data_IF_385948144356
#
_entry.id   IF_385948144356
#
_cell.length_a   1.000
_cell.length_b   1.000
_cell.length_c   1.000
_cell.angle_alpha   90.00
_cell.angle_beta   90.00
_cell.angle_gamma   90.00
#
_symmetry.space_group_name_H-M   'P 1'
#
loop_
_entity.id
_entity.type
_entity.pdbx_description
1 polymer ?
#
# COMPACT_ATOMS: atom_id res chain seq x y z
N UNK A 1 33.14 3.71 -11.49
CA UNK A 1 33.36 4.09 -10.87
C UNK A 1 32.83 4.54 -9.91
N UNK A 2 32.58 4.37 -8.66
CA UNK A 2 31.69 4.80 -7.83
C UNK A 2 31.98 6.24 -7.06
N UNK A 3 31.36 7.42 -7.49
CA UNK A 3 31.66 8.82 -7.21
C UNK A 3 31.78 9.04 -5.90
N UNK A 4 31.00 8.48 -5.01
CA UNK A 4 30.71 8.27 -3.62
C UNK A 4 31.91 7.84 -2.76
N UNK A 5 32.80 7.42 -3.33
CA UNK A 5 34.48 7.38 -2.54
C UNK A 5 35.02 8.34 -2.39
N UNK A 6 34.88 9.27 -3.09
CA UNK A 6 35.57 10.78 -2.92
C UNK A 6 35.21 11.71 -1.96
N UNK A 7 33.90 11.57 -1.77
CA UNK A 7 33.49 12.66 -0.80
C UNK A 7 33.09 12.07 0.63
N UNK A 8 33.74 12.96 1.58
CA UNK A 8 33.85 12.75 2.88
C UNK A 8 32.39 12.42 3.45
N UNK A 9 31.39 11.58 3.35
CA UNK A 9 29.94 11.58 3.72
C UNK A 9 30.09 11.56 5.16
N UNK A 10 30.94 10.92 5.58
CA UNK A 10 30.89 10.71 7.26
C UNK A 10 31.53 12.20 8.19
N UNK A 11 32.46 12.79 7.15
CA UNK A 11 32.70 14.32 7.58
C UNK A 11 31.26 15.29 7.79
N UNK A 12 30.47 14.91 6.70
CA UNK A 12 29.25 15.93 6.12
C UNK A 12 28.47 15.67 7.05
N UNK A 13 27.98 14.28 7.31
CA UNK A 13 27.31 14.17 7.97
C UNK A 13 27.39 14.24 9.74
N UNK A 14 28.47 14.36 10.16
CA UNK A 14 29.07 14.95 11.40
C UNK A 14 28.62 16.35 11.78
N UNK A 15 29.49 16.83 10.21
CA UNK A 15 29.27 19.00 10.66
C UNK A 15 27.76 18.80 10.59
N UNK A 16 26.55 18.28 9.44
CA UNK A 16 25.35 18.94 9.60
C UNK A 16 24.93 18.05 11.02
N UNK A 17 25.00 16.80 11.41
CA UNK A 17 24.42 16.89 12.52
C UNK A 17 24.87 17.49 14.22
N UNK A 18 25.94 18.05 14.02
CA UNK A 18 26.25 19.00 14.63
C UNK A 18 25.42 20.60 14.61
N UNK A 19 25.88 20.68 13.59
CA UNK A 19 25.33 22.31 13.01
C UNK A 19 23.47 21.90 13.13
N UNK A 20 22.59 21.28 13.40
CA UNK A 20 21.65 21.00 13.06
C UNK A 20 20.96 20.56 14.66
N UNK A 21 22.08 20.22 15.70
CA UNK A 21 21.71 20.13 17.40
C UNK A 21 21.09 18.31 17.07
N UNK A 22 21.38 17.66 16.10
CA UNK A 22 21.20 16.23 16.03
C UNK A 22 22.59 15.32 16.29
N UNK A 23 21.86 13.97 17.23
CA UNK A 23 22.77 13.52 17.15
C UNK A 23 23.58 12.58 16.14
N UNK A 24 24.94 12.29 16.56
CA UNK A 24 25.58 11.89 15.44
C UNK A 24 25.05 10.36 15.10
N UNK A 25 24.44 10.57 13.69
CA UNK A 25 23.84 8.83 13.54
C UNK A 25 25.42 7.97 13.17
N UNK A 26 26.11 8.13 12.73
CA UNK A 26 27.11 6.99 12.59
C UNK A 26 27.32 6.37 14.19
N UNK A 27 27.80 7.80 15.40
CA UNK A 27 28.15 7.56 16.42
C UNK A 27 26.76 6.77 17.04
N UNK A 28 25.74 6.76 17.05
CA UNK A 28 24.40 6.27 17.67
C UNK A 28 24.09 4.76 17.15
N UNK A 29 24.18 4.66 16.07
CA UNK A 29 24.62 3.49 15.24
C UNK A 29 25.36 2.43 16.21
N UNK A 30 26.83 2.81 16.43
CA UNK A 30 27.59 2.10 16.88
C UNK A 30 27.26 1.55 18.10
N UNK A 31 26.76 2.37 18.88
CA UNK A 31 26.18 2.48 19.99
C UNK A 31 25.12 1.62 20.28
N UNK A 32 23.83 1.22 19.58
CA UNK A 32 23.08 1.03 19.52
C UNK A 32 23.34 -1.04 19.33
N UNK A 33 24.43 -0.97 18.05
CA UNK A 33 24.68 -2.36 17.61
C UNK A 33 25.44 -2.91 18.94
N UNK A 34 26.03 -1.65 20.01
CA UNK A 34 26.68 -2.55 21.24
C UNK A 34 25.03 -3.37 22.54
N UNK A 35 24.12 -3.05 22.10
CA UNK A 35 22.99 -3.85 22.77
C UNK A 35 22.72 -5.05 21.92
N UNK A 36 23.31 -5.34 20.92
CA UNK A 36 22.94 -6.19 19.96
C UNK A 36 23.89 -7.88 20.95
N UNK A 37 23.52 -8.99 20.34
CA UNK A 37 24.82 -10.03 20.51
C UNK A 37 25.62 -9.76 19.54
N UNK A 38 27.24 -9.88 19.33
CA UNK A 38 27.64 -9.95 18.17
C UNK A 38 27.50 -10.84 17.33
N UNK A 39 26.96 -10.17 15.79
CA UNK A 39 26.78 -11.11 14.95
C UNK A 39 28.17 -10.98 14.36
N UNK A 40 28.16 -12.57 13.78
CA UNK A 40 29.41 -12.87 12.75
C UNK A 40 28.73 -12.27 11.38
N UNK A 41 27.89 -12.00 11.02
CA UNK A 41 27.19 -11.33 9.79
C UNK A 41 26.82 -9.94 10.43
N UNK A 42 27.19 -8.58 9.51
CA UNK A 42 26.80 -7.55 9.87
C UNK A 42 25.22 -7.02 9.16
N UNK A 43 24.24 -6.21 9.69
CA UNK A 43 22.95 -6.49 9.16
C UNK A 43 23.04 -6.15 7.99
N UNK A 44 22.04 -6.77 6.81
CA UNK A 44 22.32 -6.21 5.44
C UNK A 44 21.92 -4.82 5.29
N UNK A 45 22.56 -4.12 4.46
CA UNK A 45 22.06 -2.86 4.01
C UNK A 45 21.27 -2.31 3.78
N UNK A 46 20.38 -3.11 2.83
CA UNK A 46 19.11 -3.40 1.98
C UNK A 46 18.32 -3.02 2.91
N UNK A 47 18.35 -3.97 4.48
CA UNK A 47 17.43 -3.54 5.55
C UNK A 47 17.11 -2.50 6.41
N UNK A 48 18.48 -1.90 6.50
CA UNK A 48 18.91 -0.35 7.09
C UNK A 48 18.23 0.08 6.05
N UNK A 49 18.45 0.63 4.62
CA UNK A 49 17.64 1.32 3.33
C UNK A 49 16.02 1.46 3.96
N UNK A 50 15.66 -0.03 3.50
CA UNK A 50 14.25 -0.38 4.29
C UNK A 50 13.80 0.40 4.74
N UNK A 51 14.72 0.54 5.97
CA UNK A 51 13.95 1.08 7.09
C UNK A 51 14.11 1.97 7.49
N UNK A 52 14.53 2.98 6.97
CA UNK A 52 14.70 4.32 6.89
C UNK A 52 14.05 4.95 6.35
N UNK A 53 13.70 4.71 4.51
CA UNK A 53 12.55 4.68 3.62
C UNK A 53 11.26 4.70 4.19
N UNK A 54 11.42 3.31 5.05
CA UNK A 54 9.56 3.36 5.22
C UNK A 54 9.21 4.08 6.72
N UNK A 55 10.05 4.45 7.55
CA UNK A 55 9.89 5.86 8.46
C UNK A 55 10.04 6.95 7.49
N UNK A 56 10.73 7.46 7.04
CA UNK A 56 10.55 8.42 6.03
C UNK A 56 9.28 8.53 5.64
N UNK A 57 9.16 7.92 4.74
CA UNK A 57 7.19 7.93 4.30
C UNK A 57 6.43 7.79 5.88
N UNK A 58 6.61 7.17 6.59
CA UNK A 58 5.45 7.42 8.26
C UNK A 58 5.71 8.54 8.48
N UNK A 59 6.64 9.76 8.71
CA UNK A 59 6.89 11.10 8.37
C UNK A 59 5.68 11.61 7.74
N UNK A 60 5.87 11.51 6.61
CA UNK A 60 4.65 11.86 5.53
C UNK A 60 3.50 11.55 5.72
N UNK A 61 2.70 10.50 6.17
CA UNK A 61 1.82 9.72 6.46
C UNK A 61 1.26 10.82 7.79
N UNK A 62 2.35 10.80 8.46
CA UNK A 62 1.93 11.55 10.16
C UNK A 62 1.46 12.87 10.06
N UNK A 63 2.29 13.63 9.05
CA UNK A 63 1.49 14.65 9.03
C UNK A 63 0.12 14.80 7.40
N UNK A 64 0.38 13.83 6.79
CA UNK A 64 -1.04 13.91 6.04
C UNK A 64 -2.28 13.31 6.82
N UNK A 65 -2.37 12.33 7.46
CA UNK A 65 -3.18 11.68 8.63
C UNK A 65 -3.81 12.76 9.61
N UNK A 66 -2.73 13.18 10.51
CA UNK A 66 -3.33 13.56 11.52
C UNK A 66 -3.71 14.68 11.35
N UNK A 67 -3.57 16.05 10.40
CA UNK A 67 -4.33 17.18 10.54
C UNK A 67 -5.69 16.99 9.61
N UNK A 68 -5.93 15.92 9.18
CA UNK A 68 -6.86 15.47 7.93
C UNK A 68 -8.08 14.16 8.34
N UNK A 69 -8.11 13.66 9.72
CA UNK A 69 -8.44 12.66 10.02
C UNK A 69 -10.15 12.89 9.28
N UNK A 70 -10.57 14.11 9.12
CA UNK A 70 -11.94 14.20 8.32
C UNK A 70 -12.26 13.37 7.06
N UNK A 71 -10.93 12.78 6.45
CA UNK A 71 -10.72 12.44 5.41
C UNK A 71 -10.86 10.88 4.90
N UNK A 72 -11.72 10.44 3.95
CA UNK A 72 -11.15 9.03 3.50
C UNK A 72 -10.30 8.34 3.67
N UNK A 73 -9.77 7.51 4.50
CA UNK A 73 -8.81 6.86 4.37
C UNK A 73 -8.57 5.50 3.85
N UNK A 74 -7.65 4.79 3.67
CA UNK A 74 -7.27 3.23 3.78
C UNK A 74 -7.40 2.74 4.75
N UNK A 75 -8.03 1.57 4.73
CA UNK A 75 -8.02 0.71 5.88
C UNK A 75 -7.36 0.58 7.53
N UNK A 76 -6.24 0.27 7.00
CA UNK A 76 -5.53 0.48 8.34
C UNK A 76 -5.05 1.43 8.96
N UNK A 77 -5.48 3.04 7.89
CA UNK A 77 -5.55 4.37 8.61
C UNK A 77 -6.88 4.59 9.67
N UNK A 78 -7.67 4.08 8.86
CA UNK A 78 -9.53 4.68 9.63
C UNK A 78 -9.35 3.14 10.82
N UNK A 79 -8.74 2.14 10.91
CA UNK A 79 -8.41 1.28 12.58
C UNK A 79 -7.46 1.86 13.55
N UNK A 80 -6.32 2.07 12.56
CA UNK A 80 -5.03 2.75 13.18
C UNK A 80 -5.38 4.24 14.45
N UNK A 81 -6.55 4.75 13.70
CA UNK A 81 -6.38 6.31 14.27
C UNK A 81 -7.72 6.40 15.05
N UNK A 82 -8.41 5.06 15.12
CA UNK A 82 -9.85 5.18 15.66
C UNK A 82 -9.82 5.03 17.08
N UNK A 83 -10.12 5.99 18.21
CA UNK A 83 -9.33 5.25 19.57
C UNK A 83 -10.52 4.20 20.01
N UNK A 84 -11.63 3.89 19.62
CA UNK A 84 -12.78 2.91 19.57
C UNK A 84 -12.23 1.84 19.45
N UNK A 85 -11.09 1.54 17.94
CA UNK A 85 -11.05 0.37 17.53
C UNK A 85 -9.57 -0.36 18.47
N UNK A 86 -9.84 -1.57 18.34
CA UNK A 86 -8.81 -2.41 19.15
C UNK A 86 -7.30 -2.71 18.50
N UNK A 87 -7.57 -2.01 16.89
CA UNK A 87 -6.55 -1.60 16.46
C UNK A 87 -5.36 -0.56 16.67
N UNK A 88 -6.10 0.48 17.55
CA UNK A 88 -5.66 1.90 17.45
C UNK A 88 -4.41 1.94 17.86
N UNK A 89 -3.36 3.09 18.19
CA UNK A 89 -2.28 2.92 17.48
C UNK A 89 -2.01 4.31 18.93
N UNK A 90 -1.75 4.58 19.85
CA UNK A 90 -1.25 5.77 20.27
C UNK A 90 -0.50 6.99 19.78
N UNK A 91 -0.30 7.80 19.25
CA UNK A 91 -0.13 9.18 18.65
C UNK A 91 0.90 9.81 19.19
N UNK A 92 0.87 9.94 20.62
CA UNK A 92 1.75 11.28 21.58
C UNK A 92 3.13 10.91 21.40
N UNK A 93 3.43 9.87 21.07
CA UNK A 93 4.73 9.37 21.15
C UNK A 93 5.48 8.72 19.95
N UNK A 94 5.26 8.40 19.23
CA UNK A 94 5.26 7.92 17.46
C UNK A 94 5.56 9.18 16.86
N UNK A 95 6.91 9.07 16.21
CA UNK A 95 7.45 10.35 15.50
C UNK A 95 7.33 9.97 13.97
N UNK A 96 6.53 8.49 13.59
CA UNK A 96 6.11 8.22 12.34
C UNK A 96 5.10 7.55 12.31
N UNK A 97 4.41 7.63 11.34
CA UNK A 97 2.79 6.85 11.19
C UNK A 97 3.14 5.67 9.69
N UNK A 98 2.72 4.40 10.69
CA UNK A 98 3.30 3.50 9.50
C UNK A 98 2.11 1.96 9.29
N UNK A 99 1.55 1.49 8.42
CA UNK A 99 0.77 0.74 8.50
C UNK A 99 1.29 -0.74 9.65
N UNK A 100 1.62 -1.05 10.27
CA UNK A 100 1.33 -2.15 11.48
C UNK A 100 0.67 -3.43 11.54
N UNK A 101 -0.63 -2.84 11.51
CA UNK A 101 -1.84 -3.53 11.68
C UNK A 101 -2.96 -3.66 10.80
N UNK A 102 -3.46 -4.88 10.07
CA UNK A 102 -3.95 -5.09 9.06
C UNK A 102 -3.23 -4.98 7.98
N UNK A 103 -2.20 -5.64 7.88
CA UNK A 103 -0.88 -5.89 6.58
C UNK A 103 -1.35 -7.45 6.39
N UNK A 104 -2.09 -7.99 6.21
CA UNK A 104 -2.68 -9.46 5.13
C UNK A 104 -3.36 -8.79 3.87
N UNK A 105 -2.56 -7.71 3.41
CA UNK A 105 -2.99 -7.83 1.96
C UNK A 105 -2.49 -8.83 1.00
N UNK A 106 -3.31 -8.89 0.05
CA UNK A 106 -3.04 -10.37 -0.76
C UNK A 106 -2.73 -10.01 -2.50
N UNK A 107 -1.63 -10.55 -2.63
CA UNK A 107 -0.90 -10.16 -4.41
C UNK A 107 -1.59 -10.80 -5.08
N UNK A 108 -1.97 -10.08 -6.09
CA UNK A 108 -2.57 -10.60 -7.23
C UNK A 108 -1.78 -11.00 -8.66
N UNK A 109 -1.45 -11.95 -9.31
CA UNK A 109 -0.47 -11.50 -10.21
C UNK A 109 -0.51 -13.15 -11.52
N UNK A 110 0.24 -13.37 -12.30
CA UNK A 110 -0.25 -13.97 -13.00
C UNK A 110 1.25 -14.82 -13.82
N UNK A 111 1.73 -16.28 -13.76
CA UNK A 111 2.46 -16.69 -14.55
C UNK A 111 3.10 -16.02 -15.27
N UNK A 112 4.86 -16.19 -15.55
CA UNK A 112 5.78 -15.78 -16.08
C UNK A 112 5.59 -13.74 -16.22
N UNK A 113 5.02 -13.25 -15.26
CA UNK A 113 4.69 -11.83 -14.90
C UNK A 113 5.40 -11.22 -13.64
N UNK A 114 6.14 -10.46 -13.75
CA UNK A 114 6.86 -9.83 -13.11
C UNK A 114 5.97 -8.75 -12.34
N UNK A 115 4.92 -8.53 -11.87
CA UNK A 115 3.92 -7.74 -12.02
C UNK A 115 3.05 -8.52 -10.54
N UNK A 116 3.01 -7.77 -9.42
CA UNK A 116 1.98 -8.31 -8.21
C UNK A 116 1.49 -6.71 -7.31
N UNK A 117 0.39 -6.50 -8.16
CA UNK A 117 -0.54 -5.75 -7.69
C UNK A 117 -1.44 -5.75 -6.08
N UNK A 118 -1.44 -5.25 -4.84
CA UNK A 118 -1.57 -5.30 -3.89
C UNK A 118 -3.16 -5.15 -3.48
N UNK A 119 -3.31 -6.18 -3.30
CA UNK A 119 -5.30 -6.36 -2.57
C UNK A 119 -5.35 -5.30 -0.85
N UNK A 120 -6.16 -4.61 -0.53
CA UNK A 120 -6.11 -4.69 1.11
C UNK A 120 -7.21 -5.68 1.63
N UNK A 121 -7.77 -5.78 3.00
CA UNK A 121 -8.41 -6.24 3.39
C UNK A 121 -10.36 -6.20 2.74
N UNK A 122 -10.01 -4.74 2.31
CA UNK A 122 -11.05 -3.77 1.95
C UNK A 122 -11.46 -3.81 0.31
N UNK A 123 -10.20 -4.35 -0.63
CA UNK A 123 -10.26 -4.08 -1.99
C UNK A 123 -10.02 -3.06 -2.57
N UNK A 124 -8.90 -2.06 -1.36
CA UNK A 124 -8.24 -0.69 -2.13
C UNK A 124 -7.41 -1.82 -3.01
N UNK A 125 -6.87 -1.31 -4.08
CA UNK A 125 -5.91 -1.76 -4.95
C UNK A 125 -4.74 -1.03 -5.19
N UNK A 126 -3.45 -2.00 -5.38
CA UNK A 126 -2.63 -0.84 -5.08
C UNK A 126 -1.51 -1.32 -6.65
N UNK A 127 -1.68 -1.29 -7.44
CA UNK A 127 -1.34 -1.67 -9.01
C UNK A 127 0.21 -2.15 -9.61
N UNK A 128 0.86 -0.90 -8.59
CA UNK A 128 2.34 -1.19 -8.92
C UNK A 128 2.84 -1.44 -7.74
N UNK A 129 4.24 -1.98 -7.27
CA UNK A 129 4.59 -2.18 -6.50
C UNK A 129 5.03 -0.53 -5.44
N UNK A 130 4.49 -0.66 -4.47
CA UNK A 130 5.46 1.02 -4.09
C UNK A 130 5.12 2.19 -4.51
N UNK A 131 3.88 2.07 -5.00
CA UNK A 131 3.30 3.30 -5.56
C UNK A 131 1.87 3.66 -4.81
N UNK A 132 0.52 4.93 -5.64
CA UNK A 132 -0.45 4.82 -5.04
C UNK A 132 -1.34 3.63 -5.07
N UNK A 133 -2.54 3.62 -4.31
CA UNK A 133 -3.66 3.04 -4.58
C UNK A 133 -4.64 3.80 -4.98
N UNK A 134 -6.00 3.04 -5.41
CA UNK A 134 -6.89 3.14 -6.20
C UNK A 134 -7.93 2.19 -5.44
N UNK A 135 -9.10 3.49 -4.63
CA UNK A 135 -10.36 2.75 -3.43
C UNK A 135 -11.55 3.02 -4.63
N UNK A 136 -12.81 2.07 -4.31
CA UNK A 136 -13.81 2.56 -5.35
C UNK A 136 -15.38 2.91 -4.26
N UNK A 137 -15.82 4.26 -4.25
CA UNK A 137 -16.65 4.20 -3.35
C UNK A 137 -18.09 4.52 -4.08
N UNK A 138 -19.20 4.40 -3.12
CA UNK A 138 -20.51 4.00 -3.58
C UNK A 138 -21.29 5.45 -3.13
N UNK A 139 -22.19 6.23 -3.92
CA UNK A 139 -22.90 7.54 -3.49
C UNK A 139 -23.97 6.56 -4.29
N UNK A 140 -25.11 6.35 -3.10
CA UNK A 140 -26.40 6.48 -3.09
C UNK A 140 -27.56 7.12 -3.56
N UNK A 141 -28.51 7.17 -3.88
CA UNK A 141 -29.40 8.22 -4.49
C UNK A 141 -29.89 8.85 -3.38
N UNK A 142 -29.94 9.03 -1.74
CA UNK A 142 -30.43 8.64 -0.77
C UNK A 142 -29.09 9.89 -0.31
N UNK A 143 -27.95 9.95 -1.37
CA UNK A 143 -27.35 11.03 -0.71
C UNK A 143 -25.74 10.37 0.30
N UNK A 144 -26.18 8.88 0.53
CA UNK A 144 -25.34 7.85 1.61
C UNK A 144 -24.22 7.58 0.55
N UNK A 145 -22.67 7.72 1.15
CA UNK A 145 -21.74 7.51 0.59
C UNK A 145 -21.30 6.11 1.77
N UNK A 146 -20.67 4.84 0.77
CA UNK A 146 -20.55 3.82 1.14
C UNK A 146 -19.06 3.55 0.81
N UNK A 147 -18.46 3.62 1.73
CA UNK A 147 -16.57 3.36 1.74
C UNK A 147 -16.04 2.26 2.17
N UNK A 148 -15.50 1.82 1.42
CA UNK A 148 -15.53 0.45 1.53
C UNK A 148 -14.25 -0.01 3.07
N UNK A 149 -13.33 1.43 3.32
CA UNK A 149 -12.52 1.41 4.61
C UNK A 149 -13.52 1.66 5.93
N UNK A 150 -14.58 1.70 5.85
CA UNK A 150 -16.03 2.22 7.03
C UNK A 150 -16.76 1.52 7.33
N UNK A 151 -17.01 0.53 5.97
CA UNK A 151 -17.75 -0.90 6.29
C UNK A 151 -17.26 -1.70 6.91
N UNK A 152 -18.32 -2.58 8.24
CA UNK A 152 -17.54 -3.49 9.10
C UNK A 152 -17.80 -4.64 8.49
N UNK A 153 -18.71 -5.04 7.97
CA UNK A 153 -18.79 -6.71 6.76
C UNK A 153 -18.71 -5.84 5.68
N UNK A 154 -16.98 -7.21 5.54
CA UNK A 154 -16.37 -7.11 4.26
C UNK A 154 -16.38 -8.51 4.18
N UNK A 155 -15.82 -9.48 3.00
CA UNK A 155 -15.44 -10.37 2.60
C UNK A 155 -14.49 -10.66 1.70
N UNK A 156 -13.76 -11.17 1.77
CA UNK A 156 -12.69 -11.31 0.78
C UNK A 156 -12.63 -12.66 0.62
N UNK A 157 -12.42 -13.01 -0.90
CA UNK A 157 -12.05 -14.88 -1.03
C UNK A 157 -11.00 -14.91 -2.78
N UNK A 158 -10.64 -16.00 -2.58
CA UNK A 158 -9.54 -15.85 -3.70
C UNK A 158 -10.05 -16.71 -4.86
N UNK A 159 -10.11 -16.51 -6.12
CA UNK A 159 -10.59 -17.84 -7.31
C UNK A 159 -9.46 -18.23 -8.36
N UNK A 160 -9.45 -19.27 -8.73
CA UNK A 160 -8.18 -19.64 -9.30
C UNK A 160 -8.66 -20.44 -10.34
N UNK A 161 -9.65 -20.69 -10.87
CA UNK A 161 -10.15 -21.12 -11.95
C UNK A 161 -9.67 -20.81 -13.85
N UNK A 162 -10.22 -19.28 -13.69
CA UNK A 162 -9.68 -18.50 -14.81
C UNK A 162 -9.11 -17.21 -14.12
N UNK A 163 -7.79 -17.56 -14.21
CA UNK A 163 -6.92 -16.27 -14.03
C UNK A 163 -6.90 -16.32 -12.32
N UNK A 164 -6.06 -15.96 -11.82
CA UNK A 164 -6.00 -15.61 -9.89
C UNK A 164 -6.90 -14.36 -9.71
N UNK A 165 -7.52 -14.48 -9.36
CA UNK A 165 -8.83 -13.17 -8.83
C UNK A 165 -8.77 -13.17 -7.46
N UNK A 166 -9.09 -11.86 -6.85
CA UNK A 166 -9.37 -11.35 -5.70
C UNK A 166 -10.44 -10.56 -5.38
N UNK A 167 -11.76 -11.44 -4.71
CA UNK A 167 -12.67 -10.84 -5.00
C UNK A 167 -12.82 -10.14 -3.61
N UNK A 168 -13.49 -9.08 -3.74
CA UNK A 168 -13.72 -8.58 -2.13
C UNK A 168 -15.07 -8.02 -2.35
N UNK A 169 -15.93 -8.80 -1.82
CA UNK A 169 -17.65 -7.55 -1.25
C UNK A 169 -17.94 -7.33 0.12
N UNK A 170 -18.25 -6.28 0.10
CA UNK A 170 -18.76 -5.08 1.32
C UNK A 170 -20.20 -5.30 1.37
N UNK A 171 -20.83 -5.23 2.60
CA UNK A 171 -22.28 -5.05 2.69
C UNK A 171 -22.45 -3.64 3.48
N UNK A 172 -23.62 -2.78 3.45
CA UNK A 172 -23.91 -2.05 3.94
C UNK A 172 -25.58 -1.30 3.27
N UNK A 173 -26.29 -1.48 4.17
CA UNK A 173 -27.67 -1.16 4.36
C UNK A 173 -28.85 -1.32 2.98
N UNK A 174 -28.49 -2.86 2.97
CA UNK A 174 -28.97 -3.35 1.82
C UNK A 174 -28.40 -3.34 0.45
N UNK A 175 -26.99 -2.52 0.33
CA UNK A 175 -26.57 -2.46 -0.66
C UNK A 175 -25.17 -3.45 -0.80
N UNK A 176 -24.83 -4.15 -1.94
CA UNK A 176 -23.43 -4.74 -2.03
C UNK A 176 -22.33 -4.38 -3.00
N UNK A 177 -21.36 -3.97 -2.25
CA UNK A 177 -20.05 -3.58 -3.30
C UNK A 177 -19.53 -5.02 -3.63
N UNK A 178 -19.15 -5.53 -4.83
CA UNK A 178 -17.95 -6.69 -5.16
C UNK A 178 -17.21 -5.42 -6.12
N UNK A 179 -16.04 -5.84 -6.10
CA UNK A 179 -14.89 -5.63 -6.41
C UNK A 179 -13.93 -6.86 -7.15
N UNK A 180 -13.72 -7.14 -7.64
CA UNK A 180 -13.19 -8.29 -8.56
C UNK A 180 -11.29 -7.83 -9.64
N UNK A 181 -10.10 -8.15 -8.73
CA UNK A 181 -9.05 -8.07 -8.94
C UNK A 181 -8.20 -8.89 -9.44
N UNK A 182 -7.54 -8.62 -10.96
CA UNK A 182 -7.08 -9.49 -11.40
C UNK A 182 -5.95 -9.02 -12.27
N UNK A 183 -4.73 -9.72 -13.06
CA UNK A 183 -3.94 -9.11 -13.96
C UNK A 183 -4.02 -9.63 -15.00
N UNK A 184 -4.30 -8.74 -16.07
CA UNK A 184 -4.41 -9.34 -17.44
C UNK A 184 -2.99 -8.89 -18.35
N UNK A 185 -2.89 -10.01 -19.15
CA UNK A 185 -1.67 -10.23 -20.19
C UNK A 185 -2.17 -10.00 -21.48
N UNK A 186 -1.78 -9.31 -22.16
CA UNK A 186 -2.10 -9.08 -23.47
C UNK A 186 -1.04 -8.96 -24.63
N UNK A 187 -0.83 -10.60 -25.41
CA UNK A 187 0.52 -11.02 -26.13
C UNK A 187 0.24 -10.16 -27.91
N UNK A 188 0.33 -9.03 -28.13
CA UNK A 188 0.12 -8.35 -29.34
C UNK A 188 1.36 -9.08 -30.22
N UNK A 189 1.05 -9.53 -31.56
CA UNK A 189 1.75 -9.93 -32.50
C UNK A 189 3.07 -8.99 -32.82
N UNK A 190 3.44 -7.90 -32.44
CA UNK A 190 4.44 -7.40 -32.68
C UNK A 190 5.06 -6.85 -31.50
N UNK A 191 6.12 -7.15 -31.00
CA UNK A 191 6.97 -7.06 -30.62
C UNK A 191 7.31 -6.25 -28.94
N UNK A 192 5.95 -5.33 -28.42
CA UNK A 192 6.09 -5.09 -27.02
C UNK A 192 4.87 -5.66 -26.66
N UNK A 193 5.26 -6.12 -25.86
CA UNK A 193 4.27 -6.53 -24.44
C UNK A 193 3.74 -5.91 -23.53
N UNK A 194 2.33 -5.90 -23.28
CA UNK A 194 1.28 -5.10 -22.36
C UNK A 194 1.10 -6.08 -20.94
N UNK A 195 0.84 -5.49 -20.22
CA UNK A 195 0.41 -6.11 -18.92
C UNK A 195 -0.10 -5.28 -18.41
N UNK A 196 -1.43 -5.71 -17.31
CA UNK A 196 -1.81 -4.57 -16.89
C UNK A 196 -3.10 -4.90 -15.95
N UNK A 197 -2.97 -4.49 -14.73
CA UNK A 197 -4.36 -4.57 -13.76
C UNK A 197 -5.43 -4.06 -13.91
N UNK A 198 -6.22 -5.34 -13.74
CA UNK A 198 -8.17 -4.90 -14.27
C UNK A 198 -8.37 -4.64 -12.39
N UNK A 199 -9.51 -3.67 -11.98
CA UNK A 199 -9.94 -3.76 -11.25
C UNK A 199 -11.82 -4.05 -11.58
N UNK A 200 -12.79 -4.68 -11.89
CA UNK A 200 -14.06 -4.93 -12.19
C UNK A 200 -14.73 -4.33 -10.58
N UNK A 201 -15.39 -3.76 -11.00
CA UNK A 201 -16.35 -3.62 -10.10
C UNK A 201 -18.31 -4.13 -10.21
N UNK A 202 -18.71 -4.42 -9.44
CA UNK A 202 -19.82 -5.01 -9.23
C UNK A 202 -20.62 -4.94 -8.50
N UNK A 203 -21.54 -3.84 -8.33
CA UNK A 203 -22.56 -3.32 -7.32
C UNK A 203 -23.88 -4.02 -7.46
N UNK A 204 -24.61 -4.83 -6.45
CA UNK A 204 -25.65 -5.16 -6.12
C UNK A 204 -26.54 -4.95 -5.21
N UNK A 205 -28.16 -3.73 -5.33
CA UNK A 205 -28.63 -3.77 -4.00
C UNK A 205 -30.00 -4.63 -3.89
N UNK A 206 -30.65 -5.16 -3.26
CA UNK A 206 -31.91 -5.39 -2.71
C UNK A 206 -33.15 -4.42 -2.84
N UNK A 207 -32.99 -3.47 -2.18
CA UNK A 207 -33.97 -2.06 -2.55
C UNK A 207 -33.64 -1.35 -3.79
N UNK A 208 -32.86 -1.20 -4.49
CA UNK A 208 -32.34 -0.64 -6.21
C UNK A 208 -32.22 -1.76 -7.20
N UNK A 209 -33.36 -2.19 -7.77
CA UNK A 209 -32.81 -3.23 -8.87
C UNK A 209 -32.15 -3.01 -9.35
N UNK A 210 -30.95 -3.46 -9.59
CA UNK A 210 -29.34 -3.77 -9.92
C UNK A 210 -29.24 -2.05 -10.73
N UNK A 211 -28.87 -1.13 -10.00
CA UNK A 211 -27.69 0.08 -10.30
C UNK A 211 -27.03 -0.72 -11.16
N UNK A 212 -26.86 -1.23 -12.63
CA UNK A 212 -25.84 -1.36 -13.65
C UNK A 212 -24.77 0.38 -13.70
N UNK A 213 -23.64 0.04 -13.38
CA UNK A 213 -22.96 1.15 -14.06
C UNK A 213 -22.07 0.16 -14.77
N UNK A 214 -22.72 0.50 -15.92
CA UNK A 214 -22.32 -0.13 -16.77
C UNK A 214 -21.01 -0.72 -16.66
N UNK A 215 -20.67 -1.31 -16.60
CA UNK A 215 -19.53 -2.19 -16.71
C UNK A 215 -18.08 -1.64 -16.70
N UNK A 216 -17.95 -0.66 -15.67
CA UNK A 216 -16.33 0.22 -15.92
C UNK A 216 -15.45 -0.32 -15.53
N UNK A 217 -14.51 -1.04 -15.93
CA UNK A 217 -13.65 -1.91 -15.89
C UNK A 217 -12.82 -0.87 -16.25
N UNK A 218 -11.88 -0.69 -14.58
CA UNK A 218 -10.65 0.28 -14.88
C UNK A 218 -9.69 -0.87 -14.73
N UNK A 219 -9.58 -0.14 -16.18
CA UNK A 219 -8.01 -1.28 -16.57
C UNK A 219 -6.92 -0.34 -16.39
N UNK A 220 -5.74 -0.57 -15.97
CA UNK A 220 -4.06 -0.03 -15.91
C UNK A 220 -3.48 -0.83 -16.62
N UNK A 221 -3.01 0.25 -17.91
CA UNK A 221 -2.02 -0.74 -18.59
C UNK A 221 -0.77 -0.11 -18.42
N UNK A 222 0.31 -1.01 -18.39
CA UNK A 222 1.36 -0.77 -18.36
C UNK A 222 2.39 -1.50 -19.03
N UNK A 223 3.33 -0.54 -19.67
CA UNK A 223 4.72 -1.44 -20.62
C UNK A 223 5.49 -1.81 -19.53
N UNK A 224 5.95 -3.35 -20.22
CA UNK A 224 7.66 -3.76 -19.99
C UNK A 224 8.34 -3.30 -21.19
N UNK A 225 9.32 -2.21 -20.90
CA UNK A 225 11.07 -2.08 -21.31
C UNK A 225 11.14 -3.95 -21.37
N UNK A 226 11.22 -4.70 -22.18
CA UNK A 226 12.63 -5.44 -21.96
C UNK A 226 13.91 -5.59 -21.39
N UNK A 227 13.81 -5.04 -20.41
CA UNK A 227 15.62 -5.08 -19.88
C UNK A 227 15.94 -6.37 -20.70
N UNK A 228 16.67 -6.04 -21.81
CA UNK A 228 17.65 -6.97 -21.95
C UNK A 228 18.59 -7.01 -20.89
N UNK A 229 19.02 -8.64 -20.84
CA UNK A 229 20.19 -8.96 -19.82
C UNK A 229 21.38 -8.64 -20.33
#
# INVERSE_FOLDING_TARGET
MNPTKWLPWNFILKWAARRYDILDPVTLLARIRQFGRPSEVMEPIELLRAGILFHARGVINTRAIQYNLDWIWPFWVEKQFSPTDPSFIPRGFSFSHINITHRNWTMVGQPDLGIYPLVDPRGLVTPIFDAWSIDAWLLTESGKLIVPSQVKDAEQTMELEKDLQVITSIRDDGAKLRSTTCVTYDRHRNSNSKFGTTQKLSIFSSRYDRIFFDNKKLKFEFQSKSMKK
#
